data_IF_088950640238
#
_entry.id   IF_088950640238
#
_cell.length_a   1.000
_cell.length_b   1.000
_cell.length_c   1.000
_cell.angle_alpha   90.00
_cell.angle_beta   90.00
_cell.angle_gamma   90.00
#
_symmetry.space_group_name_H-M   'P 1'
#
loop_
_entity.id
_entity.type
_entity.pdbx_description
1 polymer ?
#
# COMPACT_ATOMS: atom_id res chain seq x y z
N UNK A 1 20.92 38.95 4.86
CA UNK A 1 19.11 39.04 5.08
C UNK A 1 18.67 38.01 5.64
N UNK A 2 18.57 38.07 7.25
CA UNK A 2 17.99 37.42 8.18
C UNK A 2 16.91 35.96 7.44
N UNK A 3 17.35 34.87 7.89
CA UNK A 3 16.40 33.77 7.23
C UNK A 3 15.24 33.91 8.76
N UNK A 4 14.28 34.20 8.07
CA UNK A 4 13.28 33.93 9.39
C UNK A 4 13.23 32.59 9.03
N UNK A 5 12.90 32.53 10.12
CA UNK A 5 12.95 30.95 10.47
C UNK A 5 11.54 30.57 10.86
N UNK A 6 10.69 30.35 9.66
CA UNK A 6 9.53 30.30 9.55
C UNK A 6 9.49 28.19 10.18
N UNK A 7 8.90 28.39 11.60
CA UNK A 7 8.95 27.23 12.17
C UNK A 7 8.23 26.17 11.13
N UNK A 8 9.05 25.03 11.17
CA UNK A 8 8.37 23.94 9.94
C UNK A 8 6.58 23.30 10.77
N UNK A 9 6.29 22.72 10.31
CA UNK A 9 4.82 21.89 10.34
C UNK A 9 5.20 20.55 10.50
N UNK A 10 4.98 19.75 11.67
CA UNK A 10 5.72 18.29 12.21
C UNK A 10 5.13 17.57 11.00
N UNK A 11 3.46 17.79 9.99
CA UNK A 11 3.53 17.36 8.89
C UNK A 11 2.43 17.74 8.06
N UNK A 12 2.69 17.64 6.86
CA UNK A 12 1.78 17.89 5.87
C UNK A 12 1.35 16.74 4.59
N UNK A 13 0.58 16.52 4.02
CA UNK A 13 -0.80 15.53 3.71
C UNK A 13 -0.53 16.52 2.17
N UNK A 14 -0.07 16.25 1.29
CA UNK A 14 0.20 16.26 -0.20
C UNK A 14 -0.64 15.59 -1.12
N UNK A 15 -1.19 16.24 -2.11
CA UNK A 15 -2.82 15.64 -2.49
C UNK A 15 -3.70 15.45 -1.68
N UNK A 16 -3.66 16.43 -0.71
CA UNK A 16 -5.36 16.42 0.11
C UNK A 16 -6.48 16.37 -0.14
N UNK A 17 -6.17 17.06 -1.64
CA UNK A 17 -8.06 16.52 -2.45
C UNK A 17 -8.45 15.78 -2.83
N UNK A 18 -7.29 14.78 -2.91
CA UNK A 18 -7.60 13.82 -3.91
C UNK A 18 -8.47 12.47 -3.30
N UNK A 19 -8.73 11.57 -3.52
CA UNK A 19 -9.95 10.58 -3.01
C UNK A 19 -9.14 9.91 -1.70
N UNK A 20 -7.79 9.72 -2.06
CA UNK A 20 -7.14 9.28 -0.55
C UNK A 20 -6.95 10.14 0.62
N UNK A 21 -6.40 11.23 -0.17
CA UNK A 21 -6.01 12.67 0.84
C UNK A 21 -7.10 12.61 1.16
N UNK A 22 -8.02 12.87 0.86
CA UNK A 22 -9.54 13.22 1.58
C UNK A 22 -9.22 12.57 2.66
N UNK A 23 -9.32 11.20 2.67
CA UNK A 23 -9.43 9.89 3.96
C UNK A 23 -8.74 10.37 4.82
N UNK A 24 -7.53 10.34 4.28
CA UNK A 24 -6.14 10.63 5.18
C UNK A 24 -6.26 11.69 5.97
N UNK A 25 -6.84 12.70 5.45
CA UNK A 25 -6.93 14.11 6.69
C UNK A 25 -8.38 13.94 7.53
N UNK A 26 -9.17 13.40 6.89
CA UNK A 26 -10.46 13.06 7.85
C UNK A 26 -9.93 12.08 9.12
N UNK A 27 -9.14 11.69 8.38
CA UNK A 27 -8.85 10.18 9.45
C UNK A 27 -7.43 11.18 10.44
N UNK A 28 -6.37 11.39 10.01
CA UNK A 28 -5.66 12.45 10.72
C UNK A 28 -6.22 13.54 11.58
N UNK A 29 -7.43 14.03 11.50
CA UNK A 29 -8.08 14.97 12.30
C UNK A 29 -8.88 13.89 13.34
N UNK A 30 -9.07 12.99 12.97
CA UNK A 30 -10.05 11.95 14.39
C UNK A 30 -8.92 11.60 15.33
N UNK A 31 -7.71 10.46 14.28
CA UNK A 31 -7.03 10.40 15.32
C UNK A 31 -6.00 11.67 16.63
N UNK A 32 -5.98 12.83 16.03
CA UNK A 32 -5.26 13.84 16.77
C UNK A 32 -6.18 13.92 18.16
N UNK A 33 -7.60 13.84 17.44
CA UNK A 33 -8.70 14.00 18.86
C UNK A 33 -9.30 13.07 19.79
N UNK A 34 -8.78 12.22 18.80
CA UNK A 34 -9.17 10.83 19.99
C UNK A 34 -7.47 10.59 20.97
N UNK A 35 -6.76 11.01 20.37
CA UNK A 35 -5.75 10.36 21.15
C UNK A 35 -4.80 11.76 21.84
N UNK A 36 -5.41 12.63 22.04
CA UNK A 36 -5.43 14.21 22.14
C UNK A 36 -3.64 14.54 21.71
N UNK A 37 -3.60 14.30 21.02
CA UNK A 37 -1.92 14.40 20.09
C UNK A 37 -2.11 16.28 19.90
N UNK A 38 -0.37 16.53 20.22
CA UNK A 38 -0.40 18.02 20.17
C UNK A 38 0.92 18.15 18.94
N UNK A 39 0.61 17.92 17.68
CA UNK A 39 1.28 18.60 16.58
C UNK A 39 0.74 19.58 15.67
N UNK A 40 1.51 20.54 14.54
CA UNK A 40 1.30 21.08 13.86
C UNK A 40 1.17 20.41 12.71
N UNK A 41 0.17 20.70 11.87
CA UNK A 41 -0.34 19.95 10.45
C UNK A 41 -0.58 20.75 9.49
N UNK A 42 -0.67 20.59 8.67
CA UNK A 42 -1.63 20.81 7.09
C UNK A 42 -1.77 20.48 6.26
N UNK A 43 -2.14 21.19 5.09
CA UNK A 43 -2.70 20.40 3.85
C UNK A 43 -2.41 21.08 2.66
N UNK A 44 -1.60 20.12 1.75
CA UNK A 44 -1.24 20.62 0.16
C UNK A 44 -2.04 20.26 -1.16
N UNK A 45 -2.14 20.83 -2.03
CA UNK A 45 -2.60 20.69 -3.08
C UNK A 45 -2.53 21.70 -4.32
N UNK A 46 -3.00 21.33 -5.58
CA UNK A 46 -2.78 22.20 -6.90
C UNK A 46 -4.53 22.78 -6.81
N UNK A 47 -5.07 22.50 -6.20
CA UNK A 47 -6.29 22.99 -6.88
C UNK A 47 -7.25 23.90 -5.26
N UNK A 48 -7.00 25.01 -5.36
CA UNK A 48 -6.95 25.81 -4.37
C UNK A 48 -8.86 26.22 -4.23
N UNK A 49 -10.06 25.98 -5.19
CA UNK A 49 -11.02 25.28 -4.78
C UNK A 49 -11.39 23.77 -4.28
N UNK A 50 -10.78 23.32 -4.52
CA UNK A 50 -11.34 21.61 -4.02
C UNK A 50 -10.34 21.68 -2.50
N UNK A 51 -9.46 22.57 -2.10
CA UNK A 51 -9.13 22.93 -0.81
C UNK A 51 -10.11 23.24 0.00
N UNK A 52 -10.33 24.84 -0.30
CA UNK A 52 -11.56 24.92 -0.10
C UNK A 52 -12.60 24.44 0.64
N UNK A 53 -13.12 23.76 -0.19
CA UNK A 53 -14.24 22.61 -0.22
C UNK A 53 -13.85 21.14 0.76
N UNK A 54 -12.21 20.73 0.86
CA UNK A 54 -12.22 20.30 1.94
C UNK A 54 -11.94 21.14 3.37
N UNK A 55 -12.11 22.01 3.08
CA UNK A 55 -11.70 22.67 4.45
C UNK A 55 -12.66 23.04 5.28
N UNK A 56 -14.06 22.97 4.20
CA UNK A 56 -15.51 23.68 5.02
C UNK A 56 -15.63 21.81 5.41
N UNK A 57 -14.97 21.10 4.76
CA UNK A 57 -15.99 19.34 5.34
C UNK A 57 -15.35 19.18 6.23
N UNK A 58 -13.87 19.65 6.72
CA UNK A 58 -13.14 19.58 7.94
C UNK A 58 -13.92 20.17 9.12
N UNK A 59 -14.88 21.56 8.94
CA UNK A 59 -15.19 22.39 9.81
C UNK A 59 -16.34 21.41 9.88
N UNK A 60 -16.97 20.51 9.65
CA UNK A 60 -18.18 20.20 9.64
C UNK A 60 -18.20 18.65 11.00
N UNK A 61 -16.59 18.48 10.80
CA UNK A 61 -16.24 17.28 11.83
C UNK A 61 -15.50 18.19 12.59
N UNK A 62 -15.95 19.15 12.78
CA UNK A 62 -15.43 20.05 14.21
C UNK A 62 -14.22 20.26 14.72
N UNK A 63 -13.31 20.52 13.37
CA UNK A 63 -11.84 20.92 12.82
C UNK A 63 -12.04 22.74 12.71
N UNK A 64 -11.36 23.68 13.72
CA UNK A 64 -11.29 25.01 13.07
C UNK A 64 -10.46 25.47 11.96
N UNK A 65 -11.33 25.52 10.46
CA UNK A 65 -10.64 25.96 9.16
C UNK A 65 -9.44 26.42 9.21
N UNK A 66 -10.12 27.75 10.21
CA UNK A 66 -8.64 28.44 9.98
C UNK A 66 -7.36 28.59 10.32
N UNK A 67 -7.20 27.28 11.73
CA UNK A 67 -6.07 26.95 11.90
C UNK A 67 -5.55 25.56 11.34
N UNK A 68 -5.71 25.27 9.96
CA UNK A 68 -5.31 24.64 9.16
C UNK A 68 -4.54 25.04 8.01
N UNK A 69 -3.27 25.33 7.92
CA UNK A 69 -2.33 25.57 7.53
C UNK A 69 -2.47 24.93 5.93
N UNK A 70 -2.42 25.88 5.13
CA UNK A 70 -2.64 25.36 3.22
C UNK A 70 -1.51 25.82 2.39
N UNK A 71 -0.64 24.88 1.72
CA UNK A 71 0.34 25.05 0.61
C UNK A 71 -0.48 24.93 -0.87
N UNK A 72 -0.46 26.08 -1.33
CA UNK A 72 -0.60 25.13 -2.61
C UNK A 72 0.78 24.76 -3.73
N UNK A 73 -0.06 23.60 -4.35
CA UNK A 73 1.51 23.21 -5.18
C UNK A 73 1.01 22.45 -6.12
N UNK A 74 1.80 22.82 -7.05
CA UNK A 74 1.72 22.23 -8.24
C UNK A 74 3.29 21.16 -8.96
N UNK A 75 3.42 20.12 -8.93
CA UNK A 75 4.38 19.20 -8.93
C UNK A 75 5.01 19.34 -10.24
N UNK A 76 3.96 19.28 -11.38
CA UNK A 76 4.17 19.86 -12.08
C UNK A 76 5.29 21.39 -13.03
N UNK A 77 4.61 22.09 -11.65
CA UNK A 77 5.39 23.27 -11.90
C UNK A 77 6.74 23.64 -10.96
N UNK A 78 7.49 22.82 -10.43
CA UNK A 78 8.44 22.30 -9.88
C UNK A 78 8.01 23.22 -8.31
N UNK A 79 7.19 23.36 -7.71
CA UNK A 79 6.30 24.18 -6.59
C UNK A 79 6.46 22.55 -5.21
N UNK A 80 7.39 21.51 -5.36
CA UNK A 80 7.34 20.56 -4.24
C UNK A 80 8.35 21.17 -3.31
N UNK A 81 9.38 22.19 -3.97
CA UNK A 81 10.45 22.56 -2.40
C UNK A 81 9.60 23.46 -1.47
N UNK A 82 8.52 24.52 -2.14
CA UNK A 82 7.83 25.23 -1.35
C UNK A 82 7.03 24.29 -0.39
N UNK A 83 6.46 23.03 -0.50
CA UNK A 83 5.80 22.43 0.40
C UNK A 83 6.51 21.42 1.06
N UNK A 84 7.99 20.99 0.78
CA UNK A 84 8.97 20.24 1.62
C UNK A 84 9.64 21.26 2.46
N UNK A 85 9.91 22.54 2.30
CA UNK A 85 10.67 23.15 3.17
C UNK A 85 10.13 23.24 4.60
N UNK A 86 8.86 23.37 4.56
CA UNK A 86 7.89 23.87 5.48
C UNK A 86 7.08 22.53 6.22
N UNK A 87 7.73 21.32 5.85
CA UNK A 87 6.97 19.89 6.45
C UNK A 87 8.30 19.30 7.33
N UNK A 88 8.28 18.79 8.45
CA UNK A 88 8.98 17.70 9.09
C UNK A 88 8.50 16.46 8.10
N UNK A 89 7.74 16.23 8.42
CA UNK A 89 6.90 14.68 7.50
C UNK A 89 6.32 15.31 6.60
N UNK A 90 6.36 14.96 5.04
CA UNK A 90 5.61 14.37 3.69
C UNK A 90 4.51 13.48 3.70
N UNK A 91 3.53 13.25 3.81
CA UNK A 91 2.71 12.23 3.79
C UNK A 91 2.12 12.98 1.89
N UNK A 92 2.68 11.80 1.17
CA UNK A 92 2.32 11.93 -0.03
C UNK A 92 1.25 11.02 -0.29
N UNK A 93 0.00 11.62 -1.02
CA UNK A 93 -1.50 11.43 -0.91
C UNK A 93 -1.45 11.49 -2.80
N UNK A 94 -0.39 11.59 -3.49
CA UNK A 94 0.03 12.05 -5.06
C UNK A 94 -0.33 10.80 -5.52
N UNK A 95 -0.57 10.64 -7.02
CA UNK A 95 -0.23 9.32 -7.73
C UNK A 95 -0.54 10.09 -9.13
N UNK A 96 0.32 9.10 -10.14
CA UNK A 96 0.49 7.83 -10.07
C UNK A 96 2.12 8.24 -9.60
N UNK A 97 2.75 7.08 -8.26
CA UNK A 97 4.41 7.91 -8.02
C UNK A 97 5.22 7.51 -8.90
N UNK A 98 5.19 6.25 -9.56
CA UNK A 98 6.64 6.17 -10.72
C UNK A 98 6.46 7.13 -11.57
N UNK A 99 5.46 7.92 -11.71
CA UNK A 99 5.96 9.40 -12.49
C UNK A 99 5.83 10.62 -11.37
N UNK A 100 5.80 10.89 -10.33
CA UNK A 100 5.33 12.04 -9.63
C UNK A 100 6.71 11.77 -8.35
N UNK A 101 6.57 10.53 -7.58
CA UNK A 101 7.56 10.38 -6.86
C UNK A 101 9.04 10.62 -6.55
N UNK A 102 9.48 10.49 -7.64
CA UNK A 102 11.10 11.09 -7.71
C UNK A 102 11.18 12.67 -7.49
N UNK A 103 10.64 13.72 -8.34
CA UNK A 103 10.87 15.09 -7.80
C UNK A 103 10.70 15.02 -6.41
N UNK A 104 9.42 14.42 -5.67
CA UNK A 104 9.10 14.75 -4.72
C UNK A 104 10.17 14.45 -3.07
N UNK A 105 10.73 12.86 -3.51
CA UNK A 105 11.60 12.33 -2.56
C UNK A 105 13.26 13.27 -2.97
N UNK A 106 13.22 13.79 -3.76
CA UNK A 106 14.54 14.28 -4.55
C UNK A 106 14.47 15.62 -3.66
N UNK A 107 13.44 16.52 -3.72
CA UNK A 107 13.52 17.81 -2.56
C UNK A 107 12.88 17.21 -1.01
N UNK A 108 12.45 16.33 -1.06
CA UNK A 108 12.59 16.14 -0.03
C UNK A 108 13.92 15.96 1.05
N UNK A 109 14.77 14.91 0.15
CA UNK A 109 16.39 14.93 0.74
C UNK A 109 16.83 16.45 1.13
N UNK A 110 16.44 16.63 0.22
CA UNK A 110 17.30 18.31 -0.24
C UNK A 110 17.18 19.22 0.89
N UNK A 111 15.66 19.14 1.39
CA UNK A 111 15.08 20.44 2.39
C UNK A 111 14.56 19.40 3.40
N UNK A 112 15.13 18.55 3.76
CA UNK A 112 15.48 17.83 5.40
C UNK A 112 14.04 17.06 5.55
N UNK A 113 13.66 16.79 4.72
CA UNK A 113 12.11 16.39 5.43
C UNK A 113 11.93 14.46 5.41
N UNK A 114 11.31 14.04 5.92
CA UNK A 114 10.99 12.88 5.97
C UNK A 114 9.95 12.83 4.75
N UNK A 115 9.32 11.47 4.43
CA UNK A 115 8.81 11.32 3.36
C UNK A 115 7.85 9.86 3.84
N UNK A 116 6.44 9.83 3.47
CA UNK A 116 5.75 8.82 3.46
C UNK A 116 4.92 8.38 2.10
N UNK A 117 4.13 7.40 1.96
CA UNK A 117 3.37 7.21 1.01
C UNK A 117 2.40 6.00 0.83
N UNK A 118 1.81 6.05 -0.28
CA UNK A 118 0.45 4.58 0.42
C UNK A 118 0.77 3.88 -1.05
N UNK A 119 1.69 4.08 -2.01
CA UNK A 119 1.98 3.57 -3.63
C UNK A 119 1.87 2.34 -3.06
N UNK A 120 1.09 1.67 -4.08
CA UNK A 120 1.18 -0.29 -4.26
C UNK A 120 1.59 0.04 -5.67
N UNK A 121 2.42 0.66 -6.43
CA UNK A 121 3.47 0.34 -7.38
C UNK A 121 4.92 0.17 -6.85
N UNK A 122 5.52 -1.04 -7.80
CA UNK A 122 6.57 -2.01 -7.31
C UNK A 122 7.58 -1.41 -8.34
N UNK A 123 7.28 -1.39 -9.21
CA UNK A 123 8.60 -0.16 -10.32
C UNK A 123 9.13 1.09 -9.07
N UNK A 124 7.91 2.13 -8.61
CA UNK A 124 8.46 3.05 -7.74
C UNK A 124 9.02 2.85 -6.34
N UNK A 125 8.60 1.77 -5.87
CA UNK A 125 9.42 0.87 -4.28
C UNK A 125 10.55 0.48 -5.20
N UNK A 126 10.94 0.17 -5.75
CA UNK A 126 12.49 -0.54 -5.67
C UNK A 126 13.45 0.72 -6.74
N UNK A 127 12.99 1.15 -7.49
CA UNK A 127 13.20 2.72 -7.91
C UNK A 127 14.02 3.78 -6.56
N UNK A 128 12.71 4.07 -5.80
CA UNK A 128 13.35 4.80 -4.94
C UNK A 128 14.36 4.11 -3.89
N UNK A 129 14.10 2.82 -3.67
CA UNK A 129 15.27 1.78 -3.01
C UNK A 129 16.62 2.35 -3.39
N UNK A 130 16.71 1.71 -4.90
CA UNK A 130 17.99 1.67 -5.44
C UNK A 130 18.32 3.77 -5.50
N UNK A 131 17.74 4.46 -6.24
CA UNK A 131 18.02 5.63 -6.66
C UNK A 131 18.83 6.19 -4.96
N UNK A 132 17.69 5.92 -3.74
CA UNK A 132 17.77 6.91 -2.48
C UNK A 132 18.30 6.67 -1.17
N UNK A 133 18.58 5.00 -1.14
CA UNK A 133 18.53 4.66 0.22
C UNK A 133 20.39 5.20 0.77
N UNK A 134 21.07 5.23 0.31
CA UNK A 134 22.56 6.04 0.36
C UNK A 134 22.52 7.38 0.79
N UNK A 135 21.44 8.44 -0.59
CA UNK A 135 20.88 9.80 -0.09
C UNK A 135 20.37 10.17 1.06
N UNK A 136 19.39 9.40 1.44
CA UNK A 136 18.90 9.02 2.40
C UNK A 136 19.55 9.21 3.84
N UNK A 137 20.16 8.21 3.87
CA UNK A 137 21.12 7.30 5.17
C UNK A 137 22.41 8.61 5.27
N UNK A 138 22.85 9.23 4.15
CA UNK A 138 23.55 10.32 4.37
C UNK A 138 22.85 11.37 4.63
N UNK A 139 22.12 11.93 4.61
CA UNK A 139 21.02 12.90 4.66
C UNK A 139 20.40 13.20 6.07
N UNK A 140 20.39 11.82 7.01
CA UNK A 140 19.55 11.22 8.22
C UNK A 140 17.82 11.91 7.69
N UNK A 141 17.35 11.56 6.90
CA UNK A 141 16.05 11.44 6.00
C UNK A 141 15.39 9.90 6.16
N UNK A 142 14.20 9.97 6.83
CA UNK A 142 13.42 8.55 6.44
C UNK A 142 12.26 8.82 5.21
N UNK A 143 12.46 7.62 4.66
CA UNK A 143 11.97 7.58 3.14
C UNK A 143 10.99 6.16 3.16
N UNK A 144 10.00 6.45 3.59
CA UNK A 144 9.54 4.98 3.63
C UNK A 144 8.12 4.87 2.33
N UNK A 145 8.12 4.23 1.62
CA UNK A 145 7.33 3.99 0.48
C UNK A 145 6.14 2.83 0.97
N UNK A 146 5.10 3.06 0.37
CA UNK A 146 4.03 1.96 0.69
C UNK A 146 3.73 1.71 1.38
N UNK A 147 2.79 2.76 2.62
CA UNK A 147 2.25 2.61 3.91
C UNK A 147 0.77 2.55 3.43
N UNK A 148 0.47 2.17 3.09
CA UNK A 148 -1.04 1.08 2.80
C UNK A 148 -1.38 0.53 2.85
N UNK A 149 -2.83 -0.13 2.42
CA UNK A 149 -3.21 -1.03 2.63
C UNK A 149 -2.52 -2.54 1.91
N UNK A 150 -2.00 -2.19 0.82
CA UNK A 150 -1.08 -3.22 0.08
C UNK A 150 -0.16 -3.97 0.70
N UNK A 151 0.08 -3.36 2.02
CA UNK A 151 1.65 -3.74 2.52
C UNK A 151 1.22 -3.62 4.28
N UNK A 152 0.81 -2.43 4.76
CA UNK A 152 0.53 -2.81 6.34
C UNK A 152 0.12 -4.43 6.88
N UNK A 153 -1.19 -4.51 6.24
CA UNK A 153 -1.67 -5.69 6.83
C UNK A 153 -1.33 -6.90 7.08
N UNK A 154 0.06 -6.80 5.93
CA UNK A 154 0.72 -8.17 5.74
C UNK A 154 2.11 -7.87 6.63
N UNK A 155 2.56 -7.09 6.73
CA UNK A 155 3.70 -6.59 7.57
C UNK A 155 3.40 -6.72 9.14
N UNK A 156 2.51 -6.21 9.60
CA UNK A 156 1.99 -6.25 10.58
C UNK A 156 2.13 -7.87 11.18
N UNK A 157 1.20 -8.31 10.05
CA UNK A 157 0.92 -9.56 10.82
C UNK A 157 1.99 -10.25 10.72
N UNK A 158 2.58 -10.39 9.64
CA UNK A 158 3.93 -11.22 9.60
C UNK A 158 5.10 -10.79 11.30
N UNK A 159 4.96 -9.25 11.14
CA UNK A 159 5.57 -9.45 12.54
C UNK A 159 5.18 -9.98 13.89
N UNK A 160 4.17 -9.64 14.08
CA UNK A 160 3.30 -10.47 14.89
C UNK A 160 3.27 -11.89 15.06
N UNK A 161 3.66 -12.68 13.58
CA UNK A 161 3.95 -13.86 13.50
C UNK A 161 5.27 -14.54 14.03
N UNK A 162 6.48 -13.43 13.67
CA UNK A 162 7.38 -14.11 13.97
C UNK A 162 7.79 -13.27 15.21
N UNK A 163 7.23 -12.84 15.88
CA UNK A 163 7.37 -12.59 17.93
C UNK A 163 6.96 -14.07 18.60
N UNK A 164 6.05 -14.68 17.98
CA UNK A 164 5.24 -15.47 18.92
C UNK A 164 5.58 -17.24 18.24
N UNK A 165 6.18 -17.37 16.88
CA UNK A 165 6.75 -18.55 16.46
C UNK A 165 8.22 -18.83 17.28
N UNK A 166 8.06 -19.82 18.08
CA UNK A 166 9.74 -20.60 18.98
C UNK A 166 10.10 -21.57 17.67
N UNK A 167 11.28 -21.29 17.90
CA UNK A 167 11.91 -21.49 17.20
C UNK A 167 12.87 -21.11 15.66
N UNK A 168 12.88 -21.32 14.82
CA UNK A 168 12.95 -20.64 13.18
C UNK A 168 11.98 -21.23 12.39
N UNK A 169 11.64 -19.88 11.45
CA UNK A 169 10.51 -19.81 10.61
C UNK A 169 11.22 -20.29 9.55
N UNK A 170 10.62 -21.14 9.27
CA UNK A 170 11.24 -21.54 7.41
C UNK A 170 10.20 -20.98 5.75
N UNK A 171 8.92 -20.97 6.33
CA UNK A 171 7.91 -20.55 5.65
C UNK A 171 6.80 -20.07 6.45
N UNK A 172 6.42 -18.84 5.35
CA UNK A 172 4.39 -18.42 6.11
C UNK A 172 3.42 -17.94 4.40
N UNK A 173 2.67 -18.90 4.65
CA UNK A 173 1.61 -18.63 3.76
C UNK A 173 0.55 -17.12 4.39
N UNK A 174 0.67 -16.34 3.97
CA UNK A 174 -0.79 -15.52 4.34
C UNK A 174 -1.38 -15.72 3.03
N UNK A 175 -2.97 -15.74 3.84
CA UNK A 175 -4.16 -15.56 3.23
C UNK A 175 -5.10 -14.81 3.15
N UNK A 176 -5.06 -13.51 2.60
CA UNK A 176 -5.57 -12.52 2.29
C UNK A 176 -7.03 -12.68 1.56
N UNK A 177 -7.59 -12.81 2.32
CA UNK A 177 -9.52 -12.61 1.82
C UNK A 177 -10.33 -11.88 1.93
N UNK A 178 -10.93 -11.12 0.98
CA UNK A 178 -11.64 -10.42 0.29
C UNK A 178 -12.59 -10.61 0.50
N UNK A 179 -13.58 -10.11 1.51
CA UNK A 179 -15.45 -10.57 1.57
C UNK A 179 -16.13 -9.33 1.33
N UNK A 180 -16.65 -9.21 0.02
CA UNK A 180 -17.37 -8.73 -0.70
C UNK A 180 -18.74 -8.82 -0.80
N UNK A 181 -20.18 -8.36 -0.35
CA UNK A 181 -21.63 -8.66 -0.81
C UNK A 181 -21.37 -9.32 -2.69
N UNK A 182 -22.46 -10.58 -2.00
CA UNK A 182 -22.65 -11.19 -3.31
C UNK A 182 -23.26 -10.12 -4.61
N UNK A 183 -23.84 -9.22 -4.44
CA UNK A 183 -24.15 -7.84 -5.58
C UNK A 183 -23.17 -7.47 -5.87
N UNK A 184 -22.08 -7.58 -5.23
CA UNK A 184 -20.34 -6.85 -5.85
C UNK A 184 -19.98 -7.73 -7.07
N UNK A 185 -20.34 -8.94 -7.24
CA UNK A 185 -19.95 -9.65 -8.29
C UNK A 185 -20.74 -9.70 -9.63
N UNK A 186 -21.99 -9.18 -9.81
CA UNK A 186 -22.40 -9.06 -10.53
C UNK A 186 -23.10 -7.93 -11.93
N UNK A 187 -23.35 -7.94 -12.84
CA UNK A 187 -23.89 -6.48 -13.70
C UNK A 187 -24.38 -5.67 -12.90
N UNK A 188 -23.82 -4.05 -12.98
CA UNK A 188 -24.81 -3.15 -12.37
C UNK A 188 -24.03 -1.48 -11.92
N UNK A 189 -25.14 -0.39 -11.33
CA UNK A 189 -25.08 0.24 -11.31
C UNK A 189 -23.87 0.59 -10.37
N UNK A 190 -24.28 0.20 -9.23
CA UNK A 190 -23.70 0.21 -7.76
C UNK A 190 -22.05 -0.59 -7.75
N UNK A 191 -21.82 -1.39 -8.52
CA UNK A 191 -20.29 -2.35 -8.92
C UNK A 191 -19.15 -1.66 -8.37
N UNK A 192 -19.01 -0.65 -8.30
CA UNK A 192 -17.75 0.05 -7.69
C UNK A 192 -17.34 -0.49 -6.67
N UNK A 193 -16.04 -1.29 -7.00
CA UNK A 193 -15.26 -2.20 -5.56
C UNK A 193 -13.84 -0.96 -5.56
N UNK A 194 -13.21 -0.59 -5.91
CA UNK A 194 -11.91 -0.01 -6.29
C UNK A 194 -12.27 1.45 -6.97
N UNK A 195 -11.57 2.54 -6.23
CA UNK A 195 -11.46 3.75 -6.99
C UNK A 195 -10.25 3.91 -8.05
N UNK A 196 -10.78 4.99 -9.11
CA UNK A 196 -9.96 4.96 -10.13
C UNK A 196 -8.25 4.91 -9.99
N UNK A 197 -7.92 5.56 -9.21
CA UNK A 197 -6.39 5.96 -8.61
C UNK A 197 -5.88 4.68 -8.18
N UNK A 198 -6.62 3.89 -7.72
CA UNK A 198 -5.87 2.16 -7.92
C UNK A 198 -6.15 1.64 -9.57
N UNK A 199 -6.85 2.02 -9.83
CA UNK A 199 -6.68 1.25 -11.64
C UNK A 199 -5.30 2.05 -12.60
N UNK A 200 -5.24 3.69 -11.95
CA UNK A 200 -4.52 4.34 -12.65
C UNK A 200 -2.67 3.65 -12.44
N UNK A 201 -2.96 3.27 -11.24
CA UNK A 201 -1.67 2.81 -10.87
C UNK A 201 -1.54 1.06 -11.03
N UNK A 202 -2.75 0.48 -11.47
CA UNK A 202 -2.34 -0.74 -12.21
C UNK A 202 -1.81 -0.92 -13.50
N UNK A 203 -2.47 -0.26 -14.28
CA UNK A 203 -1.81 0.33 -15.70
C UNK A 203 -0.58 1.08 -15.54
N UNK A 204 -0.03 1.71 -14.78
CA UNK A 204 1.28 2.13 -14.68
C UNK A 204 2.31 1.24 -14.35
N UNK A 205 1.79 -0.11 -13.13
CA UNK A 205 2.63 -0.80 -13.02
C UNK A 205 2.40 -1.88 -14.25
N UNK A 206 1.73 -2.34 -14.96
CA UNK A 206 1.27 -3.35 -15.81
C UNK A 206 2.14 -2.48 -17.23
N UNK A 207 2.23 -1.51 -17.19
CA UNK A 207 3.28 -0.80 -18.21
C UNK A 207 5.19 -1.04 -17.76
N UNK A 208 5.41 -0.81 -16.57
CA UNK A 208 6.36 -0.51 -16.23
C UNK A 208 7.02 -2.24 -15.74
N UNK A 209 6.49 -3.26 -15.67
CA UNK A 209 6.52 -4.71 -15.51
C UNK A 209 8.00 -4.91 -15.71
N UNK A 210 8.20 -4.80 -16.96
CA UNK A 210 9.76 -5.34 -17.68
C UNK A 210 11.13 -4.55 -16.99
N UNK A 211 10.56 -3.07 -17.07
CA UNK A 211 11.34 -2.42 -16.15
C UNK A 211 11.59 -3.05 -14.79
N UNK A 212 10.39 -3.14 -14.07
CA UNK A 212 10.56 -3.32 -12.68
C UNK A 212 11.49 -4.75 -12.48
N UNK A 213 11.14 -6.07 -13.34
CA UNK A 213 11.93 -7.03 -13.31
C UNK A 213 13.23 -7.02 -13.46
N UNK A 214 13.66 -6.14 -14.52
CA UNK A 214 14.97 -5.76 -14.49
C UNK A 214 15.74 -5.01 -13.72
N UNK A 215 14.89 -4.12 -12.96
CA UNK A 215 15.65 -3.34 -11.73
C UNK A 215 15.75 -3.74 -10.68
N UNK A 216 14.71 -5.06 -10.53
CA UNK A 216 15.04 -5.81 -9.20
C UNK A 216 16.42 -6.74 -9.52
N UNK A 217 16.23 -7.31 -10.39
CA UNK A 217 17.62 -8.69 -11.01
C UNK A 217 18.72 -7.80 -10.78
N UNK A 218 18.79 -6.59 -11.14
CA UNK A 218 20.26 -5.56 -10.72
C UNK A 218 20.64 -5.14 -9.43
N UNK A 219 19.27 -4.98 -9.08
CA UNK A 219 19.63 -4.69 -7.23
C UNK A 219 19.76 -6.03 -6.78
N UNK A 220 19.30 -6.59 -6.52
CA UNK A 220 19.39 -8.00 -6.09
C UNK A 220 19.57 -9.38 -6.58
N UNK A 221 20.88 -9.48 -7.30
CA UNK A 221 21.68 -10.33 -8.26
C UNK A 221 21.57 -11.90 -7.31
N UNK A 222 21.53 -11.58 -5.65
CA UNK A 222 21.98 -13.23 -5.31
C UNK A 222 20.15 -13.61 -4.38
N UNK A 223 20.62 -14.77 -4.43
CA UNK A 223 19.47 -15.21 -3.39
C UNK A 223 19.79 -15.28 -2.57
N UNK A 224 19.03 -15.15 -1.98
CA UNK A 224 19.17 -15.30 0.21
C UNK A 224 18.54 -16.64 0.68
N UNK A 225 17.61 -16.85 0.08
CA UNK A 225 16.88 -17.91 0.79
C UNK A 225 16.94 -19.11 0.35
N UNK A 226 17.07 -20.06 1.65
CA UNK A 226 17.39 -21.59 1.51
C UNK A 226 16.46 -21.76 0.49
N UNK A 227 16.31 -23.15 0.20
CA UNK A 227 15.49 -24.56 -0.69
C UNK A 227 14.24 -24.64 0.17
N UNK A 228 12.93 -24.40 -0.45
CA UNK A 228 11.68 -24.68 0.86
C UNK A 228 11.81 -26.04 0.76
N UNK A 229 11.64 -26.72 2.06
CA UNK A 229 12.01 -28.29 2.15
C UNK A 229 10.54 -28.53 1.56
N UNK A 230 10.43 -29.88 0.48
CA UNK A 230 9.28 -30.09 -0.16
C UNK A 230 8.22 -30.60 0.34
N UNK A 231 8.20 -30.76 1.43
CA UNK A 231 6.78 -31.16 2.43
C UNK A 231 6.28 -29.57 2.81
N UNK A 232 7.29 -28.41 2.77
CA UNK A 232 6.07 -27.09 2.63
C UNK A 232 6.37 -26.71 1.23
N UNK A 233 6.33 -27.49 0.61
CA UNK A 233 6.06 -26.53 -1.12
C UNK A 233 4.45 -26.87 -1.47
N UNK A 234 4.19 -25.86 -2.00
CA UNK A 234 2.59 -25.37 -2.57
C UNK A 234 2.36 -25.23 -3.72
N UNK A 235 1.07 -25.79 -4.30
CA UNK A 235 1.19 -25.85 -5.67
C UNK A 235 0.44 -24.29 -5.61
N UNK A 236 0.32 -23.57 -6.97
CA UNK A 236 -0.05 -22.16 -7.69
C UNK A 236 -1.30 -22.61 -7.07
N UNK A 237 -2.65 -23.09 -7.46
CA UNK A 237 -3.75 -23.33 -6.95
C UNK A 237 -3.69 -24.21 -5.39
N UNK A 238 -4.26 -24.17 -5.00
CA UNK A 238 -4.78 -25.50 -3.76
C UNK A 238 -5.87 -24.90 -2.64
N UNK A 239 -6.38 -25.57 -2.08
CA UNK A 239 -7.46 -25.76 -1.81
C UNK A 239 -7.00 -25.28 -0.17
N UNK A 240 -7.67 -24.61 0.74
CA UNK A 240 -7.48 -24.58 2.30
C UNK A 240 -9.02 -23.97 2.40
N UNK A 241 -9.49 -25.03 3.89
CA UNK A 241 -10.34 -24.53 4.83
C UNK A 241 -11.52 -24.72 3.58
N UNK A 242 -12.33 -25.43 2.57
CA UNK A 242 -12.85 -25.34 1.85
C UNK A 242 -12.97 -24.29 0.74
N UNK A 243 -11.75 -23.36 0.47
CA UNK A 243 -12.07 -22.59 -0.55
C UNK A 243 -10.63 -22.80 -1.58
N UNK A 244 -10.67 -22.52 -2.62
CA UNK A 244 -9.50 -22.47 -3.47
C UNK A 244 -8.83 -20.81 -3.70
N UNK A 245 -7.52 -21.22 -3.27
CA UNK A 245 -6.40 -20.14 -3.34
C UNK A 245 -5.62 -20.09 -4.09
N UNK A 246 -5.07 -18.78 -4.59
CA UNK A 246 -4.15 -18.61 -5.75
C UNK A 246 -3.02 -17.02 -5.58
N UNK A 247 -2.09 -17.30 -5.84
CA UNK A 247 -0.67 -16.36 -5.55
C UNK A 247 -1.50 -14.76 -5.48
N UNK A 248 -1.70 -13.98 -4.39
CA UNK A 248 -2.13 -12.51 -4.66
C UNK A 248 -0.88 -11.61 -5.68
N UNK A 249 -1.31 -11.01 -6.76
CA UNK A 249 -0.95 -10.24 -7.45
C UNK A 249 -0.42 -8.70 -6.94
N UNK A 250 -0.10 -8.63 -5.94
CA UNK A 250 0.09 -7.52 -5.37
C UNK A 250 1.66 -7.23 -4.92
N UNK A 251 1.75 -6.08 -4.30
CA UNK A 251 3.26 -5.51 -3.90
C UNK A 251 3.71 -6.16 -2.62
N UNK A 252 2.96 -7.05 -1.94
CA UNK A 252 3.26 -6.87 -0.40
C UNK A 252 4.00 -8.07 -0.05
N UNK A 253 4.28 -9.09 -1.35
CA UNK A 253 5.44 -10.45 -1.22
C UNK A 253 7.03 -9.42 -1.22
N UNK A 254 6.61 -8.66 -2.79
CA UNK A 254 7.62 -8.03 -2.69
C UNK A 254 8.36 -7.12 -1.92
N UNK A 255 7.78 -6.26 -1.22
CA UNK A 255 7.95 -5.36 -0.02
C UNK A 255 8.91 -6.30 1.29
N UNK A 256 8.13 -7.49 1.34
CA UNK A 256 8.30 -8.74 2.31
C UNK A 256 9.71 -8.74 1.51
N UNK A 257 9.91 -9.50 0.39
CA UNK A 257 10.98 -9.66 0.14
C UNK A 257 12.54 -8.85 0.76
N UNK A 258 12.09 -7.41 -0.29
CA UNK A 258 13.04 -6.47 0.38
C UNK A 258 13.74 -5.92 1.73
N UNK A 259 12.32 -6.53 2.77
CA UNK A 259 12.24 -6.33 4.07
C UNK A 259 13.44 -7.54 4.71
N UNK A 260 13.25 -8.45 4.06
CA UNK A 260 14.34 -10.12 4.81
C UNK A 260 15.41 -10.13 4.38
N UNK A 261 15.81 -9.43 3.12
CA UNK A 261 16.80 -9.21 2.35
C UNK A 261 17.83 -8.21 3.34
N UNK A 262 17.02 -7.12 3.56
CA UNK A 262 17.60 -5.96 4.50
C UNK A 262 17.73 -6.65 5.78
N UNK A 263 17.11 -7.02 6.59
CA UNK A 263 17.11 -7.94 7.87
C UNK A 263 18.69 -9.23 8.10
N UNK A 264 18.97 -9.72 6.67
CA UNK A 264 19.91 -10.53 6.12
C UNK A 264 21.27 -9.82 6.32
N UNK A 265 21.30 -9.07 5.08
CA UNK A 265 22.55 -8.20 5.36
C UNK A 265 22.94 -7.17 6.34
N UNK A 266 21.89 -6.74 6.91
CA UNK A 266 22.46 -5.80 7.72
C UNK A 266 22.35 -6.87 9.10
N UNK A 267 21.63 -7.39 9.64
CA UNK A 267 21.34 -8.08 10.71
C UNK A 267 21.73 -9.41 10.89
N UNK A 268 21.91 -10.13 9.84
CA UNK A 268 22.29 -11.62 9.89
C UNK A 268 21.43 -12.34 10.38
N UNK A 269 19.97 -11.83 10.08
CA UNK A 269 18.65 -12.34 10.36
C UNK A 269 18.38 -13.82 9.02
N UNK A 270 18.12 -14.91 9.66
CA UNK A 270 17.80 -15.66 8.22
C UNK A 270 16.62 -15.42 8.04
N UNK A 271 16.19 -15.73 6.52
CA UNK A 271 15.56 -14.95 5.79
C UNK A 271 14.18 -16.38 5.81
N UNK A 272 13.05 -16.10 5.63
CA UNK A 272 11.73 -17.42 5.42
C UNK A 272 11.13 -17.03 3.96
N UNK A 273 10.87 -17.97 3.26
CA UNK A 273 9.97 -17.62 2.45
C UNK A 273 8.65 -17.49 2.62
N UNK A 274 7.97 -15.77 2.04
CA UNK A 274 6.73 -15.78 2.74
C UNK A 274 5.52 -15.73 1.28
N UNK A 275 4.36 -16.43 1.30
CA UNK A 275 3.70 -15.75 -0.30
C UNK A 275 2.20 -15.94 0.49
N UNK A 276 1.92 -14.99 -0.41
CA UNK A 276 0.45 -14.48 0.03
C UNK A 276 -0.60 -14.95 -0.88
N UNK A 277 -2.08 -14.84 -0.66
CA UNK A 277 -2.61 -15.91 -1.71
C UNK A 277 -4.31 -15.01 -1.06
N UNK A 278 -4.71 -15.01 -2.37
CA UNK A 278 -6.00 -14.43 -2.15
C UNK A 278 -7.11 -15.55 -2.71
N UNK A 279 -8.11 -15.38 -2.48
CA UNK A 279 -9.51 -16.07 -2.76
C UNK A 279 -10.84 -15.21 -3.15
N UNK A 280 -11.58 -16.19 -4.16
CA UNK A 280 -12.77 -15.50 -4.77
C UNK A 280 -13.55 -16.88 -5.36
N UNK A 281 -14.77 -16.81 -5.50
CA UNK A 281 -15.35 -17.40 -6.30
C UNK A 281 -14.68 -18.03 -7.43
N UNK A 282 -14.54 -19.32 -7.86
CA UNK A 282 -14.37 -19.88 -8.81
C UNK A 282 -14.26 -19.33 -10.23
N UNK A 283 -15.79 -19.43 -10.58
CA UNK A 283 -16.31 -18.90 -11.79
C UNK A 283 -15.66 -17.39 -12.11
N UNK A 284 -15.76 -16.78 -11.02
CA UNK A 284 -15.03 -15.15 -11.11
C UNK A 284 -13.71 -15.11 -11.57
N UNK A 285 -12.90 -15.60 -10.94
CA UNK A 285 -11.48 -15.67 -11.24
C UNK A 285 -11.26 -16.00 -12.72
N UNK A 286 -11.93 -17.23 -12.85
CA UNK A 286 -11.54 -17.98 -13.98
C UNK A 286 -12.16 -17.60 -15.01
N UNK A 287 -13.51 -17.08 -15.29
CA UNK A 287 -14.43 -16.41 -16.09
C UNK A 287 -13.86 -14.33 -16.42
N UNK A 288 -13.65 -13.69 -15.09
CA UNK A 288 -13.26 -12.43 -14.95
C UNK A 288 -11.88 -12.10 -15.06
N UNK A 289 -11.69 -12.09 -13.77
CA UNK A 289 -10.04 -11.76 -13.13
C UNK A 289 -8.82 -12.24 -14.42
N UNK A 290 -8.55 -13.62 -14.49
CA UNK A 290 -7.55 -14.48 -15.03
C UNK A 290 -7.97 -13.94 -17.06
N UNK A 291 -8.74 -13.62 -17.46
CA UNK A 291 -9.39 -13.13 -19.10
C UNK A 291 -9.11 -11.65 -18.95
N UNK A 292 -9.22 -11.01 -17.96
CA UNK A 292 -9.16 -9.27 -17.88
C UNK A 292 -7.55 -8.81 -17.51
N UNK A 293 -7.30 -9.34 -16.20
CA UNK A 293 -5.46 -9.43 -16.60
C UNK A 293 -4.53 -9.95 -17.45
N UNK A 294 -4.87 -10.57 -18.24
CA UNK A 294 -3.99 -11.09 -19.58
C UNK A 294 -4.20 -10.58 -20.70
N UNK A 295 -5.88 -9.77 -20.73
CA UNK A 295 -6.44 -8.57 -22.20
C UNK A 295 -5.25 -7.14 -21.67
N UNK A 296 -5.34 -6.87 -20.47
CA UNK A 296 -5.15 -5.54 -19.94
C UNK A 296 -3.29 -5.77 -20.11
N UNK A 297 -2.71 -6.68 -19.49
CA UNK A 297 -0.85 -6.65 -19.48
C UNK A 297 -0.63 -6.25 -21.03
N UNK A 298 -1.38 -6.69 -21.89
CA UNK A 298 -0.99 -6.55 -23.60
C UNK A 298 -1.40 -5.47 -24.10
N UNK A 299 -2.61 -4.84 -23.56
CA UNK A 299 -3.14 -3.30 -23.82
C UNK A 299 -2.35 -2.49 -23.30
N UNK A 300 -1.63 -2.90 -22.24
CA UNK A 300 -1.25 -1.62 -21.36
C UNK A 300 0.42 -1.80 -22.37
N UNK A 301 0.97 -2.11 -23.21
CA UNK A 301 1.88 -2.60 -24.22
C UNK A 301 1.75 -1.17 -25.26
N UNK A 302 0.62 -0.39 -25.67
CA UNK A 302 0.43 0.11 -26.77
C UNK A 302 -0.42 1.05 -25.98
N UNK A 303 -0.06 2.17 -26.54
CA UNK A 303 -0.12 3.95 -26.15
C UNK A 303 -1.55 4.23 -26.00
N UNK A 304 -1.85 4.18 -27.39
CA UNK A 304 -3.38 3.98 -27.48
C UNK A 304 -3.66 3.93 -26.63
N UNK A 305 -4.00 2.58 -26.27
CA UNK A 305 -4.69 1.57 -25.57
C UNK A 305 -4.45 2.14 -24.01
N UNK A 306 -3.54 1.98 -23.52
CA UNK A 306 -3.58 3.04 -22.51
C UNK A 306 -4.17 3.91 -21.90
N UNK A 307 -4.35 5.19 -22.66
CA UNK A 307 -4.92 6.23 -23.15
C UNK A 307 -6.86 5.72 -22.68
N UNK A 308 -7.00 4.95 -23.38
CA UNK A 308 -8.45 4.58 -23.27
C UNK A 308 -8.51 3.71 -22.17
N UNK A 309 -7.45 3.16 -21.18
CA UNK A 309 -7.78 2.26 -19.75
C UNK A 309 -7.92 3.61 -18.83
N UNK A 310 -7.39 4.50 -19.22
CA UNK A 310 -7.00 5.44 -18.20
C UNK A 310 -8.44 6.59 -18.19
N UNK A 311 -9.18 6.71 -19.17
CA UNK A 311 -9.98 7.66 -19.54
C UNK A 311 -11.55 7.02 -19.42
N UNK A 312 -11.58 5.85 -19.68
CA UNK A 312 -12.78 4.90 -19.63
C UNK A 312 -13.01 3.69 -18.94
N UNK A 313 -12.22 3.79 -17.15
CA UNK A 313 -12.25 2.78 -16.37
C UNK A 313 -13.00 1.78 -16.56
N UNK A 314 -14.96 2.93 -15.74
CA UNK A 314 -15.78 2.21 -15.69
C UNK A 314 -15.95 0.94 -17.18
N UNK A 315 -15.73 1.32 -18.29
CA UNK A 315 -15.90 0.50 -19.69
C UNK A 315 -15.47 -0.70 -19.89
N UNK A 316 -14.14 -0.23 -19.21
CA UNK A 316 -12.86 -1.64 -19.27
C UNK A 316 -12.77 -2.55 -18.25
N UNK A 317 -13.80 -2.14 -17.13
CA UNK A 317 -13.82 -3.09 -15.72
C UNK A 317 -14.81 -3.49 -15.54
N UNK A 318 -16.18 -3.51 -16.58
CA UNK A 318 -17.39 -3.63 -16.48
C UNK A 318 -17.84 -3.30 -15.04
N UNK A 319 -17.56 -1.95 -14.91
CA UNK A 319 -18.30 -1.13 -13.41
C UNK A 319 -17.72 -1.51 -12.35
N UNK A 320 -16.43 -2.23 -12.19
CA UNK A 320 -15.91 -2.69 -10.86
C UNK A 320 -14.87 -1.75 -10.26
N UNK A 321 -14.36 -0.73 -11.10
CA UNK A 321 -13.50 0.63 -11.20
C UNK A 321 -13.88 1.57 -11.73
N UNK A 322 -13.94 3.18 -11.06
CA UNK A 322 -14.58 3.99 -11.88
C UNK A 322 -13.91 5.07 -10.99
N UNK A 323 -14.09 6.63 -10.60
CA UNK A 323 -13.56 7.94 -10.66
C UNK A 323 -14.47 8.23 -9.51
N UNK A 324 -15.81 7.72 -9.63
CA UNK A 324 -16.80 8.33 -8.24
C UNK A 324 -15.88 6.92 -6.96
N UNK A 325 -15.17 5.99 -7.00
CA UNK A 325 -14.98 5.04 -6.13
C UNK A 325 -16.07 3.93 -5.62
N UNK A 326 -16.25 3.48 -4.17
CA UNK A 326 -17.57 2.55 -4.28
C UNK A 326 -18.30 3.19 -3.00
N UNK A 327 -19.76 3.03 -3.04
CA UNK A 327 -20.29 4.12 -2.39
C UNK A 327 -20.18 3.53 -0.67
N UNK A 328 -20.61 3.97 0.44
CA UNK A 328 -20.54 4.08 1.44
C UNK A 328 -20.92 2.78 1.76
N UNK A 329 -21.69 2.62 1.42
CA UNK A 329 -22.76 0.95 1.50
C UNK A 329 -21.73 -0.29 1.66
N UNK A 330 -21.29 -0.39 -0.33
CA UNK A 330 -20.01 -0.80 -0.48
C UNK A 330 -19.14 -1.27 0.53
N UNK A 331 -18.42 0.17 0.91
CA UNK A 331 -17.14 0.06 1.57
C UNK A 331 -17.68 -0.55 2.97
N UNK A 332 -19.17 0.06 3.88
CA UNK A 332 -18.83 -0.98 5.21
C UNK A 332 -19.22 -2.05 4.92
N UNK A 333 -19.89 -2.46 3.69
CA UNK A 333 -19.96 -4.25 3.74
C UNK A 333 -18.34 -5.23 3.52
N UNK A 334 -17.94 -4.51 2.70
CA UNK A 334 -16.51 -4.78 2.62
C UNK A 334 -16.17 -5.51 4.05
N UNK A 335 -15.52 -6.47 3.64
CA UNK A 335 -14.17 -6.90 5.18
C UNK A 335 -13.32 -7.80 4.57
N UNK A 336 -12.27 -7.64 5.23
CA UNK A 336 -10.65 -8.26 4.73
C UNK A 336 -10.45 -8.82 5.99
N UNK A 337 -9.99 -10.26 6.08
CA UNK A 337 -9.40 -11.29 7.07
C UNK A 337 -8.02 -11.48 6.59
N UNK A 338 -7.42 -11.85 7.11
CA UNK A 338 -5.86 -12.30 7.14
C UNK A 338 -5.55 -13.86 7.54
N UNK A 339 -4.87 -14.60 7.47
CA UNK A 339 -4.74 -15.33 8.01
C UNK A 339 -3.32 -15.84 7.85
N UNK A 340 -2.54 -15.80 8.66
CA UNK A 340 -0.85 -16.01 8.55
C UNK A 340 -0.42 -17.44 9.54
N UNK A 341 -0.26 -18.32 8.31
CA UNK A 341 0.49 -19.93 8.91
C UNK A 341 2.11 -19.97 9.01
N UNK A 342 2.71 -19.37 10.00
CA UNK A 342 4.22 -20.01 10.04
C UNK A 342 4.27 -21.18 9.82
N UNK A 343 5.57 -22.14 9.46
CA UNK A 343 5.61 -23.19 9.26
C UNK A 343 7.44 -23.67 9.55
N UNK A 344 7.99 -23.92 10.27
CA UNK A 344 9.07 -24.26 10.69
C UNK A 344 9.98 -25.22 11.74
N UNK A 345 11.39 -24.76 12.21
CA UNK A 345 11.56 -25.38 13.43
C UNK A 345 11.58 -25.10 14.71
N UNK A 346 11.14 -25.99 15.21
CA UNK A 346 11.14 -25.74 17.07
C UNK A 346 12.46 -25.56 17.78
N UNK A 347 12.79 -25.70 19.10
CA UNK A 347 14.12 -25.49 19.73
C UNK A 347 14.50 -26.84 19.49
N UNK A 348 13.76 -27.48 19.81
CA UNK A 348 14.34 -29.57 19.42
C UNK A 348 14.76 -29.78 18.39
N UNK A 349 14.13 -29.24 16.89
CA UNK A 349 14.79 -29.18 15.69
C UNK A 349 13.53 -30.50 14.76
N UNK A 350 12.05 -30.22 15.66
CA UNK A 350 10.95 -30.45 14.98
C UNK A 350 10.26 -29.91 14.23
N UNK A 351 8.78 -30.42 13.20
CA UNK A 351 8.56 -29.38 12.21
C UNK A 351 7.33 -28.59 13.65
N UNK A 352 7.21 -27.75 13.24
CA UNK A 352 5.92 -27.01 13.79
C UNK A 352 5.22 -25.70 12.90
N UNK A 353 4.06 -25.57 13.02
CA UNK A 353 3.19 -24.64 12.66
C UNK A 353 2.38 -23.76 13.04
N UNK A 354 2.52 -22.67 13.33
CA UNK A 354 1.54 -21.15 14.30
C UNK A 354 0.77 -20.98 12.91
N UNK A 355 -0.85 -20.60 13.73
CA UNK A 355 -1.72 -19.76 13.17
C UNK A 355 -2.08 -18.47 13.41
N UNK A 356 -1.74 -17.54 12.68
CA UNK A 356 -2.27 -15.93 13.21
C UNK A 356 -3.41 -15.85 12.63
N UNK A 357 -4.58 -15.45 13.72
CA UNK A 357 -5.75 -14.41 12.24
C UNK A 357 -5.61 -13.39 13.05
N UNK A 358 -6.39 -12.22 11.67
CA UNK A 358 -6.64 -11.00 12.09
C UNK A 358 -7.89 -10.92 10.91
N UNK A 359 -8.83 -10.02 11.45
CA UNK A 359 -10.04 -9.18 10.73
C UNK A 359 -10.06 -7.79 10.95
N UNK A 360 -10.03 -7.25 10.07
CA UNK A 360 -10.57 -5.87 9.79
C UNK A 360 -12.19 -6.01 9.00
N UNK A 361 -12.77 -5.06 10.07
CA UNK A 361 -14.00 -4.62 9.25
C UNK A 361 -13.86 -2.84 9.11
N UNK A 362 -14.14 -2.44 6.92
CA UNK A 362 -13.76 -1.09 7.23
C UNK A 362 -14.57 -0.03 7.63
N UNK A 363 -14.25 -0.21 8.73
CA UNK A 363 -14.22 1.63 9.77
C UNK A 363 -13.34 2.39 8.82
N UNK A 364 -13.49 2.71 8.17
CA UNK A 364 -12.53 3.61 7.57
C UNK A 364 -11.99 4.57 9.13
N UNK A 365 -10.84 4.16 9.29
CA UNK A 365 -10.21 4.88 10.46
C UNK A 365 -10.42 3.77 12.25
N UNK A 366 -10.63 2.59 11.92
CA UNK A 366 -10.06 1.87 12.81
C UNK A 366 -9.70 0.12 12.49
N UNK A 367 -8.17 0.01 12.31
CA UNK A 367 -7.68 -0.60 12.54
C UNK A 367 -8.60 -1.57 14.42
N UNK A 368 -9.37 -2.80 14.39
CA UNK A 368 -9.84 -3.49 15.33
C UNK A 368 -8.21 -4.42 15.81
N UNK A 369 -8.48 -3.92 17.03
CA UNK A 369 -7.66 -5.24 17.91
C UNK A 369 -7.46 -6.12 18.61
N UNK A 370 -7.85 -6.91 17.65
CA UNK A 370 -8.33 -8.49 17.72
C UNK A 370 -7.43 -9.60 17.10
N UNK A 371 -6.70 -10.02 16.96
CA UNK A 371 -5.86 -10.75 16.44
C UNK A 371 -5.80 -12.11 17.40
N UNK A 372 -6.06 -13.15 16.57
CA UNK A 372 -6.24 -14.32 17.36
C UNK A 372 -5.35 -15.37 17.17
N UNK A 373 -4.63 -16.16 18.05
CA UNK A 373 -3.60 -16.94 18.04
C UNK A 373 -4.42 -18.63 18.30
N UNK A 374 -4.17 -19.11 17.08
CA UNK A 374 -4.12 -20.70 17.50
C UNK A 374 -3.14 -21.35 17.24
N UNK A 375 -2.13 -22.38 18.16
CA UNK A 375 -1.34 -23.22 18.02
C UNK A 375 -1.67 -24.91 17.92
N UNK A 376 -1.52 -25.75 17.15
CA UNK A 376 -1.82 -26.81 16.57
C UNK A 376 -0.81 -27.24 16.99
N UNK A 377 -1.12 -28.33 17.85
CA UNK A 377 0.47 -29.23 18.37
C UNK A 377 0.41 -30.32 17.69
#
# INVERSE_FOLDING_TARGET
>A
MGSVNVERLDLIVLGATGFTGKHTVKNLVKIIKENNCNFSWGISGRSKEKIQNLRTELEEIGEDKSKIPVIECDIKKDDIRIVTRQAKVLINCTGPNTILSEPIVKACLETKTHYVDISAELYHMINLHRNFNESAETSNIVVVPACGFAVIPVMTGLMYLEKHFKGTLNRVDCYAEVIIPKRAYFPGPNKCLVHYGTWESLVHELQNMQAYRRLKAETYPQNIYDPVPPEMKRSFFHKNKGKLWFPYPGPDQDVVDMSQRYLYEKKGKKPYHCKVYTTMPAWFHFLVVIPAMFIYYYLCYLKCFRHLLWKYPRFFTLGYMSHKGPTEEMAKETKFAFTFTGNGVDENKQQTSLTVKRRSSTRWGGFSRHAYCRQFN
#
